data_IF_879324725769
#
_entry.id   IF_879324725769
#
_cell.length_a   1.000
_cell.length_b   1.000
_cell.length_c   1.000
_cell.angle_alpha   90.00
_cell.angle_beta   90.00
_cell.angle_gamma   90.00
#
_symmetry.space_group_name_H-M   'P 1'
#
loop_
_entity.id
_entity.type
_entity.pdbx_description
1 polymer ?
#
# COMPACT_ATOMS: atom_id res chain seq x y z
N UNK A 1 5.61 15.43 5.64
CA UNK A 1 5.51 15.12 6.70
C UNK A 1 4.25 14.86 6.83
N UNK A 2 3.53 13.74 7.11
CA UNK A 2 1.98 13.20 7.40
C UNK A 2 1.60 13.72 8.07
N UNK A 3 0.19 14.30 8.41
CA UNK A 3 -0.21 14.87 9.81
C UNK A 3 -1.39 13.83 10.26
N UNK A 4 -0.66 13.74 11.35
CA UNK A 4 -1.25 12.61 12.47
C UNK A 4 -1.97 13.14 13.82
N UNK A 5 -2.72 14.13 13.34
CA UNK A 5 -3.01 15.00 14.16
C UNK A 5 -5.06 14.38 13.43
N UNK A 6 -5.53 13.87 14.90
CA UNK A 6 -7.62 13.68 14.59
C UNK A 6 -8.31 14.62 15.59
N UNK A 7 -9.35 14.18 14.79
CA UNK A 7 -10.55 14.64 16.31
C UNK A 7 -11.13 13.32 16.12
N UNK A 8 -11.10 13.00 17.77
CA UNK A 8 -11.39 11.49 18.11
C UNK A 8 -13.33 11.86 18.83
N UNK A 9 -13.97 11.33 18.41
CA UNK A 9 -15.53 11.27 19.19
C UNK A 9 -16.36 10.51 18.33
N UNK A 10 -17.46 10.12 19.10
CA UNK A 10 -18.54 8.97 18.93
C UNK A 10 -18.77 8.52 20.28
N UNK A 11 -19.46 7.54 19.98
CA UNK A 11 -19.84 6.08 20.96
C UNK A 11 -18.73 6.04 22.13
N UNK A 12 -17.61 5.57 21.60
CA UNK A 12 -15.76 5.27 21.92
C UNK A 12 -15.63 6.21 22.66
N UNK A 13 -15.81 7.68 22.64
CA UNK A 13 -15.28 8.63 23.40
C UNK A 13 -16.15 9.01 24.33
N UNK A 14 -15.18 9.35 25.60
CA UNK A 14 -15.68 9.71 26.67
C UNK A 14 -16.21 11.41 26.31
N UNK A 15 -15.07 11.98 26.20
CA UNK A 15 -15.19 13.35 25.21
C UNK A 15 -14.99 13.74 24.08
N UNK A 16 -15.05 14.33 23.24
CA UNK A 16 -14.64 14.88 21.94
C UNK A 16 -13.62 15.43 22.43
N UNK A 17 -12.07 14.77 21.81
CA UNK A 17 -11.18 15.10 22.22
C UNK A 17 -9.89 15.77 20.58
N UNK A 18 -8.60 16.56 20.71
CA UNK A 18 -7.82 16.05 19.64
C UNK A 18 -6.79 15.50 20.26
N UNK A 19 -6.31 14.21 18.97
CA UNK A 19 -5.38 13.10 19.26
C UNK A 19 -4.07 13.14 18.27
N UNK A 20 -3.41 12.62 18.71
CA UNK A 20 -2.18 12.24 17.96
C UNK A 20 -1.75 10.92 17.73
N UNK A 21 -1.91 10.39 16.96
CA UNK A 21 -1.46 9.23 16.28
C UNK A 21 0.00 8.63 16.58
N UNK A 22 0.01 7.63 16.86
CA UNK A 22 1.70 7.17 17.59
C UNK A 22 2.37 6.77 16.01
N UNK A 23 3.29 7.03 15.44
CA UNK A 23 4.28 6.31 14.37
C UNK A 23 3.88 5.33 14.67
N UNK A 24 3.91 4.18 13.68
CA UNK A 24 4.18 2.79 13.67
C UNK A 24 5.09 2.35 12.79
N UNK A 25 6.11 1.30 13.80
CA UNK A 25 7.20 1.16 13.20
C UNK A 25 6.95 -0.18 11.85
N UNK A 26 7.79 -0.43 10.86
CA UNK A 26 7.40 -0.91 9.78
C UNK A 26 6.72 -2.19 9.85
N UNK A 27 7.30 -2.94 10.97
CA UNK A 27 6.57 -4.35 11.24
C UNK A 27 4.99 -4.18 12.43
N UNK A 28 4.54 -2.77 12.12
CA UNK A 28 2.93 -2.61 12.61
C UNK A 28 2.21 -1.82 11.76
N UNK A 29 2.73 -1.54 10.20
CA UNK A 29 1.90 -1.32 9.77
C UNK A 29 1.49 -2.61 8.76
N UNK A 30 0.24 -2.48 8.45
CA UNK A 30 -0.42 -3.33 7.75
C UNK A 30 0.11 -3.47 6.29
N UNK A 31 0.00 -5.18 5.80
CA UNK A 31 0.75 -5.40 4.63
C UNK A 31 -0.16 -4.33 3.88
N UNK A 32 0.41 -3.51 3.24
CA UNK A 32 0.23 -2.65 2.02
C UNK A 32 0.54 -2.82 1.16
N UNK A 33 -0.81 -3.61 0.51
CA UNK A 33 -0.60 -4.40 -0.91
C UNK A 33 -0.33 -2.44 -2.36
N UNK A 34 -0.30 -1.04 -1.26
CA UNK A 34 -0.22 -0.17 -1.91
C UNK A 34 1.44 -0.70 -2.43
N UNK A 35 0.98 -1.31 -4.21
CA UNK A 35 2.60 -0.87 -4.77
C UNK A 35 3.16 0.27 -4.83
N UNK A 36 4.43 0.87 -4.11
CA UNK A 36 5.39 1.52 -4.51
C UNK A 36 5.64 2.28 -5.74
N UNK A 37 4.48 2.54 -6.46
CA UNK A 37 4.15 3.06 -7.95
C UNK A 37 5.73 3.61 -8.99
N UNK A 38 6.78 4.60 -7.64
CA UNK A 38 7.49 5.00 -8.02
C UNK A 38 9.02 3.82 -8.07
N UNK A 39 8.76 3.02 -7.25
CA UNK A 39 9.85 1.96 -6.85
C UNK A 39 9.32 1.07 -8.24
N UNK A 40 8.36 0.70 -8.82
CA UNK A 40 8.22 0.17 -9.99
C UNK A 40 8.53 0.27 -11.13
N UNK A 41 8.05 2.08 -11.27
CA UNK A 41 8.73 2.51 -12.64
C UNK A 41 9.99 2.51 -12.92
N UNK A 42 10.63 2.62 -11.75
CA UNK A 42 12.09 2.96 -11.33
C UNK A 42 12.89 1.55 -12.17
N UNK A 43 12.15 0.47 -12.12
CA UNK A 43 12.83 -0.81 -12.59
C UNK A 43 13.19 -1.25 -13.99
N UNK A 44 14.00 -1.87 -14.22
CA UNK A 44 14.50 -1.89 -15.80
C UNK A 44 12.76 -2.94 -16.26
N UNK A 45 12.39 -2.59 -17.69
CA UNK A 45 11.42 -3.31 -18.47
C UNK A 45 11.83 -4.55 -18.64
N UNK A 46 10.58 -5.51 -17.86
CA UNK A 46 10.35 -7.29 -17.69
C UNK A 46 10.96 -7.49 -19.38
N UNK A 47 11.17 -8.55 -19.12
CA UNK A 47 12.17 -9.61 -20.45
C UNK A 47 10.88 -9.93 -21.25
N UNK A 48 11.13 -9.83 -22.41
CA UNK A 48 10.34 -10.73 -23.78
C UNK A 48 9.98 -12.08 -23.30
N UNK A 49 11.00 -12.32 -22.56
CA UNK A 49 10.28 -13.99 -22.06
C UNK A 49 8.94 -14.03 -20.94
N UNK A 50 8.86 -12.98 -20.32
CA UNK A 50 7.82 -12.73 -19.32
C UNK A 50 7.01 -12.54 -19.88
N UNK A 51 6.95 -11.26 -20.88
CA UNK A 51 5.67 -11.15 -21.74
C UNK A 51 5.11 -12.09 -22.25
N UNK A 52 6.09 -12.68 -23.01
CA UNK A 52 5.48 -14.10 -23.81
C UNK A 52 4.98 -15.28 -23.16
N UNK A 53 5.29 -15.36 -21.83
CA UNK A 53 5.10 -16.54 -20.76
C UNK A 53 3.54 -15.64 -20.27
N UNK A 54 3.01 -14.74 -19.70
CA UNK A 54 2.02 -13.64 -19.64
C UNK A 54 1.11 -14.12 -20.82
N UNK A 55 0.97 -13.46 -22.21
CA UNK A 55 0.47 -13.68 -23.19
C UNK A 55 -0.02 -15.24 -23.44
N UNK A 56 1.08 -16.05 -23.75
CA UNK A 56 0.88 -17.86 -23.83
C UNK A 56 -0.40 -17.64 -22.53
N UNK A 57 -0.44 -17.67 -21.36
CA UNK A 57 -1.05 -17.71 -20.35
C UNK A 57 -2.90 -17.12 -20.45
N UNK A 58 -2.89 -15.72 -20.95
CA UNK A 58 -3.90 -15.31 -21.24
C UNK A 58 -4.34 -15.85 -22.81
N UNK A 59 -3.95 -16.62 -23.62
CA UNK A 59 -4.62 -16.95 -24.93
C UNK A 59 -4.78 -18.71 -24.42
N UNK A 60 -4.32 -19.19 -23.20
CA UNK A 60 -5.04 -20.30 -22.40
C UNK A 60 -3.93 -21.31 -23.88
N UNK A 61 -2.79 -21.15 -24.48
CA UNK A 61 -2.38 -21.79 -25.16
C UNK A 61 -1.28 -22.41 -23.99
N UNK A 62 -1.29 -23.73 -23.46
CA UNK A 62 -0.54 -24.56 -22.81
C UNK A 62 0.60 -25.38 -23.45
#
# INVERSE_FOLDING_TARGET
MVRREAIFVGEAAAIPARIKIRELNDNQLPDSNDIKFADGWAKPPISLEAIAAVVKRWRRED
#
